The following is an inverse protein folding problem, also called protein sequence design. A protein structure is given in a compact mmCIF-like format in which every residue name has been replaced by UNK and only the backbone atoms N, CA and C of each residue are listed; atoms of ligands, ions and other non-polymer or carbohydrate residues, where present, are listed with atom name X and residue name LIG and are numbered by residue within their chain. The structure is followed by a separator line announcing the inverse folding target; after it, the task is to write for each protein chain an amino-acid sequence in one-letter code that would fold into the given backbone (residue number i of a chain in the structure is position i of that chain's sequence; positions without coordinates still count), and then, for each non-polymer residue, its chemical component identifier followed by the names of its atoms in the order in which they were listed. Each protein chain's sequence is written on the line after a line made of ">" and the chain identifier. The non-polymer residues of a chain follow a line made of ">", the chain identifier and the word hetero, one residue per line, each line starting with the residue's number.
data_IF_910701645134
#
_entry.id   IF_910701645134
#
_cell.length_a   1.000
_cell.length_b   1.000
_cell.length_c   1.000
_cell.angle_alpha   90.00
_cell.angle_beta   90.00
_cell.angle_gamma   90.00
#
_symmetry.space_group_name_H-M   'P 1'
#
loop_
_entity.id
_entity.type
_entity.pdbx_description
1 polymer ?
#
# COMPACT_ATOMS: atom_id res chain seq x y z
N UNK A 1 -13.48 5.67 -2.99
CA UNK A 1 -13.26 5.96 -1.53
C UNK A 1 -11.41 5.76 -1.61
N UNK A 2 -11.08 6.99 -1.07
CA UNK A 2 -9.51 7.54 -1.28
C UNK A 2 -9.04 7.05 0.27
N UNK A 3 -8.85 6.12 0.41
CA UNK A 3 -7.88 5.42 1.45
C UNK A 3 -6.41 5.04 1.41
N UNK A 4 -5.71 6.15 1.55
CA UNK A 4 -4.82 6.72 1.88
C UNK A 4 -4.83 6.92 3.46
N UNK A 5 -4.21 5.22 4.14
CA UNK A 5 -4.41 4.68 5.25
C UNK A 5 -3.98 5.46 6.12
N UNK A 6 -2.74 6.50 5.71
CA UNK A 6 -2.88 8.08 6.94
C UNK A 6 -3.34 9.24 6.53
N UNK A 7 -4.03 9.27 7.82
CA UNK A 7 -4.50 10.72 7.44
C UNK A 7 -3.31 11.85 7.96
N UNK A 8 -3.33 13.01 7.70
CA UNK A 8 -2.32 14.24 8.11
C UNK A 8 -2.25 13.91 9.25
N UNK A 9 -2.69 12.98 10.42
CA UNK A 9 -2.48 13.17 11.96
C UNK A 9 -1.91 11.88 12.60
N UNK A 10 -1.42 10.96 11.40
CA UNK A 10 -0.48 9.53 11.83
C UNK A 10 -1.85 8.88 11.77
N UNK A 11 -2.12 7.89 12.03
CA UNK A 11 -2.55 6.16 11.75
C UNK A 11 -3.86 5.99 13.16
N UNK A 12 -4.66 6.46 12.72
CA UNK A 12 -5.66 6.63 14.00
C UNK A 12 -5.72 5.24 14.55
N UNK A 13 -5.91 5.42 15.81
CA UNK A 13 -5.50 4.04 16.90
C UNK A 13 -7.00 3.25 16.68
N UNK A 14 -8.13 3.60 16.53
CA UNK A 14 -9.27 2.81 16.17
C UNK A 14 -9.40 2.21 15.08
N UNK A 15 -9.13 2.84 13.84
CA UNK A 15 -8.38 2.01 12.54
C UNK A 15 -7.77 1.09 12.39
N UNK A 16 -6.18 1.63 13.19
CA UNK A 16 -5.34 0.52 13.99
C UNK A 16 -6.01 -0.87 14.22
N UNK A 17 -6.71 -0.63 15.37
CA UNK A 17 -7.46 -1.89 16.06
C UNK A 17 -8.27 -2.49 14.77
N UNK A 18 -9.28 -2.27 14.17
CA UNK A 18 -9.78 -2.62 12.98
C UNK A 18 -9.34 -3.29 12.02
N UNK A 19 -8.10 -2.69 11.44
CA UNK A 19 -7.20 -3.15 10.34
C UNK A 19 -6.78 -5.00 11.08
N UNK A 20 -5.87 -4.84 12.35
CA UNK A 20 -5.60 -5.65 12.70
C UNK A 20 -6.73 -6.68 13.21
N UNK A 21 -7.61 -6.80 13.78
CA UNK A 21 -8.94 -7.83 13.94
C UNK A 21 -9.11 -8.14 12.13
N UNK A 22 -9.04 -7.49 11.15
CA UNK A 22 -9.27 -8.12 9.88
C UNK A 22 -8.27 -8.74 9.68
N UNK A 23 -7.11 -8.65 9.81
CA UNK A 23 -5.45 -8.84 9.38
C UNK A 23 -5.43 -10.24 9.94
N UNK A 24 -6.17 -10.96 11.19
CA UNK A 24 -6.05 -11.56 12.10
C UNK A 24 -7.29 -12.86 11.65
N UNK A 25 -8.25 -12.11 11.32
CA UNK A 25 -9.50 -12.89 10.74
C UNK A 25 -8.74 -13.85 9.09
N UNK A 26 -8.41 -12.83 8.39
CA UNK A 26 -7.58 -12.80 7.13
C UNK A 26 -6.63 -14.04 7.10
N UNK A 27 -5.88 -13.81 7.99
CA UNK A 27 -4.64 -14.90 8.40
C UNK A 27 -5.13 -16.19 8.56
N UNK A 28 -6.29 -16.24 9.53
CA UNK A 28 -6.90 -17.90 9.80
C UNK A 28 -7.56 -18.54 7.88
N UNK A 29 -8.15 -17.57 7.69
CA UNK A 29 -8.40 -17.99 6.54
C UNK A 29 -7.96 -18.49 5.10
N UNK A 30 -6.39 -17.50 5.06
CA UNK A 30 -5.45 -18.03 4.25
C UNK A 30 -4.91 -19.23 5.00
N UNK A 31 -4.81 -19.33 6.06
CA UNK A 31 -4.44 -20.97 6.86
C UNK A 31 -4.79 -22.04 6.13
N UNK A 32 -6.43 -22.09 6.22
CA UNK A 32 -7.01 -22.64 6.39
C UNK A 32 -7.28 -22.93 4.03
N UNK A 33 -7.51 -22.15 3.46
CA UNK A 33 -8.02 -22.36 2.17
C UNK A 33 -7.20 -21.36 1.29
N UNK A 34 -6.16 -21.19 1.67
CA UNK A 34 -5.10 -20.25 0.95
C UNK A 34 -5.55 -18.79 0.41
N UNK A 35 -5.00 -18.37 -0.85
CA UNK A 35 -5.67 -16.73 -1.11
C UNK A 35 -6.98 -17.27 -1.30
N UNK A 36 -7.80 -16.45 -0.37
CA UNK A 36 -9.70 -16.43 -1.31
C UNK A 36 -9.44 -15.69 -2.41
N UNK A 37 -9.12 -15.92 -3.02
CA UNK A 37 -9.51 -15.58 -4.59
C UNK A 37 -11.48 -15.58 -5.33
N UNK A 38 -11.48 -15.00 -6.26
CA UNK A 38 -12.71 -15.31 -6.55
C UNK A 38 -13.47 -16.12 -6.80
N UNK A 39 -12.83 -17.36 -7.16
CA UNK A 39 -12.85 -18.90 -7.14
C UNK A 39 -14.24 -19.19 -5.68
N UNK A 40 -13.41 -18.86 -4.94
CA UNK A 40 -13.19 -19.67 -3.36
C UNK A 40 -13.93 -18.69 -2.79
N UNK A 41 -14.23 -17.18 -3.05
CA UNK A 41 -14.72 -16.01 -2.12
C UNK A 41 -15.62 -15.60 -3.05
N UNK A 42 -16.20 -15.30 -4.34
CA UNK A 42 -16.64 -14.28 -5.12
C UNK A 42 -15.54 -13.52 -5.45
N UNK A 43 -16.12 -12.19 -6.10
CA UNK A 43 -15.75 -10.95 -6.63
C UNK A 43 -15.86 -10.28 -5.19
N UNK A 44 -16.57 -9.69 -4.38
CA UNK A 44 -17.04 -9.25 -3.03
C UNK A 44 -15.86 -9.67 -2.22
N UNK A 45 -15.91 -10.75 -2.18
CA UNK A 45 -14.49 -11.23 -1.03
C UNK A 45 -13.41 -11.68 -1.54
N UNK A 46 -12.93 -11.85 -2.85
CA UNK A 46 -11.54 -11.62 -3.62
C UNK A 46 -11.14 -9.84 -3.16
N UNK A 47 -11.96 -9.15 -3.56
CA UNK A 47 -11.72 -7.75 -3.15
C UNK A 47 -11.36 -7.62 -1.99
N UNK A 48 -12.48 -7.81 -0.90
CA UNK A 48 -12.12 -7.88 0.38
C UNK A 48 -10.95 -8.11 0.64
N UNK A 49 -10.21 -9.07 0.04
CA UNK A 49 -9.14 -9.90 0.94
C UNK A 49 -8.32 -9.27 0.37
N UNK A 50 -7.83 -8.93 -1.08
CA UNK A 50 -6.88 -7.42 -0.77
C UNK A 50 -6.85 -6.54 -0.09
N UNK A 51 -8.29 -5.59 0.12
CA UNK A 51 -8.33 -4.64 0.92
C UNK A 51 -7.61 -4.93 2.42
N UNK A 52 -8.22 -5.67 2.67
CA UNK A 52 -7.40 -6.18 4.20
C UNK A 52 -6.24 -6.38 4.07
N UNK A 53 -5.32 -7.35 3.13
CA UNK A 53 -4.01 -7.35 3.06
C UNK A 53 -3.15 -6.22 2.78
N UNK A 54 -3.95 -5.27 2.04
CA UNK A 54 -3.59 -3.77 1.71
C UNK A 54 -3.34 -3.02 3.02
N UNK A 55 -4.32 -3.08 4.08
CA UNK A 55 -4.51 -2.09 4.80
C UNK A 55 -4.45 -2.81 6.13
N UNK A 56 -3.57 -3.69 6.09
CA UNK A 56 -2.56 -4.38 7.18
C UNK A 56 -1.03 -4.00 7.45
N UNK A 57 -0.82 -2.49 7.34
CA UNK A 57 0.23 -2.13 7.56
C UNK A 57 1.09 -1.87 9.10
N UNK A 58 0.18 -2.39 9.78
CA UNK A 58 0.66 -1.99 11.35
C UNK A 58 1.49 -3.84 11.58
N UNK A 59 1.11 -4.73 10.38
CA UNK A 59 1.75 -5.74 10.58
C UNK A 59 2.36 -6.38 9.25
N UNK A 60 4.10 -5.73 9.45
CA UNK A 60 4.61 -5.85 8.31
C UNK A 60 5.13 -7.50 7.63
N UNK A 61 5.60 -8.55 8.31
CA UNK A 61 5.41 -9.62 8.08
C UNK A 61 4.14 -9.95 7.57
N UNK A 62 3.17 -9.91 7.91
CA UNK A 62 1.97 -10.20 7.24
C UNK A 62 1.62 -10.18 5.68
N UNK A 63 1.63 -8.50 5.69
CA UNK A 63 2.04 -7.81 4.39
C UNK A 63 2.85 -9.16 3.95
N UNK A 64 3.59 -8.86 3.84
CA UNK A 64 5.03 -9.82 2.80
C UNK A 64 4.51 -11.17 2.62
N UNK A 65 3.97 -11.86 3.77
CA UNK A 65 3.11 -12.89 3.93
C UNK A 65 2.70 -13.19 2.36
N UNK A 66 1.43 -12.23 2.45
CA UNK A 66 0.31 -11.48 1.31
C UNK A 66 0.94 -11.52 0.45
N UNK A 67 2.18 -10.75 -0.17
CA UNK A 67 2.35 -10.18 -1.32
C UNK A 67 2.94 -11.49 -2.22
N UNK A 68 3.73 -12.50 -1.11
CA UNK A 68 4.30 -13.61 -2.11
C UNK A 68 3.01 -14.53 -2.37
N UNK A 69 1.89 -14.68 -1.64
CA UNK A 69 0.69 -15.28 -2.17
C UNK A 69 0.37 -15.12 -3.55
N UNK A 70 0.04 -13.25 -3.19
CA UNK A 70 -0.56 -12.44 -4.49
C UNK A 70 0.31 -13.12 -5.54
N UNK A 71 1.79 -12.64 -5.38
CA UNK A 71 2.63 -13.48 -6.54
C UNK A 71 2.18 -14.37 -7.14
N UNK A 72 2.32 -15.76 -6.20
CA UNK A 72 1.53 -16.45 -7.52
C UNK A 72 0.19 -16.24 -7.59
N UNK A 73 -0.52 -16.32 -7.22
CA UNK A 73 -2.02 -16.40 -7.91
C UNK A 73 -2.03 -15.37 -9.23
N UNK A 74 -1.24 -14.56 -8.88
CA UNK A 74 -1.18 -13.66 -10.69
C UNK A 74 -0.42 -14.10 -11.66
N UNK A 75 0.75 -15.31 -11.40
CA UNK A 75 1.02 -15.77 -12.24
C UNK A 75 -0.07 -17.02 -12.74
N UNK A 76 -0.75 -17.15 -12.04
CA UNK A 76 -1.75 -18.37 -12.64
C UNK A 76 -3.24 -17.50 -13.52
N UNK A 77 -2.79 -16.36 -13.22
CA UNK A 77 -3.86 -15.37 -13.74
C UNK A 77 -5.09 -15.09 -12.83
N UNK A 78 -4.97 -15.89 -11.56
CA UNK A 78 -6.22 -15.97 -10.80
C UNK A 78 -6.62 -14.65 -9.86
N UNK A 79 -5.42 -13.57 -10.24
CA UNK A 79 -5.75 -12.22 -9.27
C UNK A 79 -4.97 -11.47 -10.62
N UNK A 80 -5.83 -9.81 -11.03
CA UNK A 80 -4.79 -9.05 -11.99
C UNK A 80 -3.84 -8.64 -11.06
N UNK A 81 -2.54 -8.20 -12.35
CA UNK A 81 -1.46 -7.54 -11.23
C UNK A 81 -1.60 -6.35 -10.48
N UNK A 82 -2.70 -5.53 -10.98
CA UNK A 82 -2.59 -4.36 -10.68
C UNK A 82 -2.56 -4.48 -8.72
N UNK A 83 -3.51 -5.53 -8.49
CA UNK A 83 -3.26 -5.88 -6.41
C UNK A 83 -2.10 -6.11 -6.45
N UNK A 84 -1.53 -6.54 -7.24
CA UNK A 84 0.37 -7.16 -6.84
C UNK A 84 1.06 -6.23 -6.50
N UNK A 85 1.04 -4.78 -7.48
CA UNK A 85 1.59 -3.61 -8.08
C UNK A 85 1.37 -2.61 -6.73
N UNK A 86 0.15 -2.44 -6.25
CA UNK A 86 -0.10 -1.81 -5.03
C UNK A 86 0.39 -2.22 -4.18
N UNK A 87 0.08 -3.55 -3.02
CA UNK A 87 1.20 -4.34 -2.37
C UNK A 87 2.33 -4.01 -2.31
N UNK A 88 2.96 -4.13 -3.64
CA UNK A 88 4.18 -4.06 -3.64
C UNK A 88 4.92 -3.01 -3.16
N UNK A 89 4.43 -1.75 -3.75
CA UNK A 89 4.93 -0.67 -3.53
C UNK A 89 4.51 0.11 -2.20
N UNK A 90 3.51 -0.40 -1.73
CA UNK A 90 3.24 -0.19 -0.38
C UNK A 90 4.31 -0.57 0.54
N UNK A 91 4.66 -2.09 0.59
CA UNK A 91 5.77 -2.63 1.27
C UNK A 91 7.58 -1.54 1.03
N UNK A 92 7.04 -1.43 -0.05
CA UNK A 92 8.95 -0.95 -0.85
C UNK A 92 8.84 0.72 0.11
N UNK A 93 7.75 1.41 0.29
CA UNK A 93 7.83 2.71 0.75
C UNK A 93 7.80 2.57 2.13
N UNK A 94 7.31 1.69 2.78
CA UNK A 94 7.50 1.59 4.01
C UNK A 94 8.52 0.91 4.65
N UNK A 95 9.45 0.46 3.76
CA UNK A 95 10.13 -0.15 4.06
C UNK A 95 11.60 1.04 3.75
N UNK A 96 11.09 2.06 3.33
CA UNK A 96 11.78 3.39 2.57
C UNK A 96 12.73 2.81 1.26
N UNK A 97 12.23 1.96 0.70
CA UNK A 97 12.88 1.51 -0.69
C UNK A 97 11.99 2.20 -1.70
N UNK A 98 12.73 1.84 -2.81
CA UNK A 98 11.84 2.13 -4.39
C UNK A 98 11.18 1.33 -5.10
N UNK A 99 9.82 1.97 -5.24
CA UNK A 99 8.69 1.89 -5.95
C UNK A 99 9.10 0.90 -7.59
N UNK A 100 8.07 -0.10 -7.90
CA UNK A 100 8.01 -0.44 -9.04
C UNK A 100 7.34 0.16 -10.29
N UNK A 101 5.65 0.58 -9.88
CA UNK A 101 5.04 0.66 -10.06
C UNK A 101 4.10 1.89 -10.03
N UNK A 102 4.95 2.51 -8.50
CA UNK A 102 4.36 4.52 -8.83
C UNK A 102 2.86 4.39 -7.81
N UNK A 103 2.55 3.45 -7.07
CA UNK A 103 1.26 3.26 -6.63
C UNK A 103 0.90 4.29 -5.45
N UNK A 104 2.24 4.67 -4.77
CA UNK A 104 2.21 5.44 -3.73
C UNK A 104 2.98 6.77 -3.74
N UNK A 105 2.05 7.85 -3.08
CA UNK A 105 1.77 9.32 -3.32
C UNK A 105 2.11 9.97 -2.13
N UNK A 106 2.57 11.02 -2.14
CA UNK A 106 2.62 11.85 -1.10
C UNK A 106 1.64 13.57 -1.20
N UNK A 107 0.95 13.64 -0.40
CA UNK A 107 0.78 15.23 -0.63
C UNK A 107 1.30 16.34 -0.19
N UNK A 108 2.39 17.10 -1.18
CA UNK A 108 3.50 18.00 -0.08
C UNK A 108 2.82 19.25 -0.13
N UNK A 109 3.45 20.28 0.54
CA UNK A 109 2.78 21.56 0.38
C UNK A 109 2.66 22.02 -1.01
N UNK A 110 3.87 21.59 -1.95
CA UNK A 110 3.91 21.71 -3.32
C UNK A 110 2.83 20.78 -4.10
N UNK A 111 2.20 20.02 -3.49
CA UNK A 111 1.31 19.67 -4.65
C UNK A 111 1.60 17.63 -4.59
N UNK A 112 0.66 16.93 -4.76
CA UNK A 112 1.07 15.71 -4.64
C UNK A 112 1.82 14.99 -5.96
N UNK A 113 3.26 14.41 -5.04
CA UNK A 113 4.02 13.96 -5.60
C UNK A 113 4.09 11.99 -5.50
N UNK A 114 4.49 11.26 -6.82
CA UNK A 114 4.42 10.13 -6.29
C UNK A 114 5.97 9.99 -5.51
N UNK A 115 5.92 8.39 -4.62
CA UNK A 115 6.91 8.61 -3.83
C UNK A 115 8.52 7.79 -4.71
N UNK A 116 9.78 7.75 -4.43
CA UNK A 116 10.44 7.42 -5.33
C UNK A 116 10.30 6.26 -6.02
N UNK A 117 10.78 6.01 -7.05
CA UNK A 117 10.44 4.92 -8.19
C UNK A 117 11.68 4.71 -8.52
N UNK A 118 11.96 3.36 -9.01
CA UNK A 118 13.14 2.52 -9.60
C UNK A 118 12.71 2.71 -11.20
N UNK A 119 14.01 2.92 -12.02
CA UNK A 119 14.20 3.42 -13.41
C UNK A 119 12.21 4.50 -13.96
N UNK A 120 12.75 5.82 -13.49
CA UNK A 120 11.22 6.61 -13.89
C UNK A 120 10.83 6.51 -15.33
N UNK A 121 12.26 6.41 -16.13
CA UNK A 121 11.96 6.57 -17.96
C UNK A 121 10.73 5.20 -18.18
N UNK A 122 11.10 4.31 -17.45
CA UNK A 122 10.11 3.26 -18.16
C UNK A 122 8.98 2.86 -16.81
N UNK A 123 8.71 3.68 -16.27
CA UNK A 123 7.40 3.66 -14.72
C UNK A 123 5.96 3.46 -15.59
N UNK A 124 5.47 3.88 -17.01
CA UNK A 124 4.42 4.24 -17.34
C UNK A 124 4.36 2.41 -18.40
N UNK A 125 5.42 2.22 -18.84
CA UNK A 125 5.51 0.76 -19.46
C UNK A 125 4.99 -0.25 -18.56
N UNK A 126 5.45 -0.29 -17.36
CA UNK A 126 5.19 -0.92 -16.07
C UNK A 126 3.44 -0.67 -15.49
N UNK A 127 3.66 0.29 -15.72
CA UNK A 127 2.21 0.80 -15.14
C UNK A 127 1.04 0.33 -16.09
N UNK A 128 1.18 0.56 -17.20
CA UNK A 128 0.56 -0.33 -18.51
C UNK A 128 0.27 -1.95 -18.62
N UNK A 129 1.50 -2.35 -18.15
CA UNK A 129 1.24 -3.74 -18.24
C UNK A 129 0.34 -4.33 -17.24
N UNK A 130 0.25 -3.11 -16.33
CA UNK A 130 -0.38 -3.93 -14.43
C UNK A 130 -1.94 -3.09 -14.81
N UNK A 131 -2.32 -3.03 -16.04
CA UNK A 131 -3.54 -2.00 -15.98
C UNK A 131 -3.64 -0.96 -15.64
N UNK A 132 -2.42 -0.03 -15.10
CA UNK A 132 -3.00 1.11 -14.30
C UNK A 132 -2.52 2.06 -15.29
N UNK A 133 -3.14 3.73 -15.55
CA UNK A 133 -3.28 4.73 -16.11
C UNK A 133 -2.04 4.74 -16.15
N UNK A 134 -1.18 5.88 -17.06
CA UNK A 134 -0.16 6.86 -16.88
C UNK A 134 0.19 7.20 -15.13
N UNK A 135 1.46 7.63 -14.62
CA UNK A 135 1.80 8.58 -13.93
C UNK A 135 0.90 10.19 -13.43
N UNK A 136 1.01 10.56 -14.97
CA UNK A 136 0.79 11.92 -15.43
C UNK A 136 -0.64 12.24 -15.08
N UNK A 137 -1.86 11.25 -15.15
CA UNK A 137 -3.02 11.00 -14.97
C UNK A 137 -3.13 10.86 -13.83
N UNK A 138 -2.55 10.21 -12.95
CA UNK A 138 -2.72 9.73 -11.34
C UNK A 138 -2.43 11.30 -10.82
N UNK A 139 -1.05 11.55 -10.79
CA UNK A 139 -1.04 13.35 -10.53
C UNK A 139 -1.81 14.28 -10.90
N UNK A 140 -2.38 14.07 -11.79
CA UNK A 140 -3.57 15.51 -12.40
C UNK A 140 -4.72 14.87 -11.67
N UNK A 141 -5.64 13.78 -11.23
CA UNK A 141 -6.18 13.47 -10.60
C UNK A 141 -6.49 14.14 -9.65
N UNK A 142 -5.35 14.21 -8.49
CA UNK A 142 -4.63 14.80 -7.01
C UNK A 142 -4.17 15.86 -7.32
N UNK A 143 -4.66 16.65 -8.01
CA UNK A 143 -3.89 17.99 -7.98
C UNK A 143 -4.64 18.73 -7.18
N UNK A 144 -6.15 18.74 -6.78
CA UNK A 144 -7.04 19.54 -5.99
C UNK A 144 -7.29 18.52 -4.47
N UNK A 145 -5.94 18.32 -4.23
CA UNK A 145 -6.02 17.27 -2.99
C UNK A 145 -5.66 18.94 -1.89
N UNK A 146 -6.26 18.56 -0.77
CA UNK A 146 -5.85 19.53 0.49
C UNK A 146 -4.70 19.46 0.95
N UNK A 147 -3.61 20.24 0.60
CA UNK A 147 -2.43 20.44 0.63
C UNK A 147 -2.03 21.15 2.27
N UNK A 148 -0.90 20.17 3.09
CA UNK A 148 -0.47 20.59 4.12
C UNK A 148 0.09 21.83 4.27
N UNK A 149 0.31 22.72 5.36
CA UNK A 149 1.61 23.26 5.23
C UNK A 149 2.80 22.37 5.71
N UNK A 150 4.10 23.70 5.32
CA UNK A 150 5.13 22.42 5.71
C UNK A 150 5.54 22.59 7.19
N UNK A 151 5.23 23.27 8.17
CA UNK A 151 5.12 22.92 9.56
C UNK A 151 4.09 21.22 9.64
N UNK A 152 2.86 21.45 9.07
CA UNK A 152 1.99 19.81 9.50
C UNK A 152 2.89 19.21 8.30
N UNK A 153 3.34 19.24 7.58
CA UNK A 153 4.36 17.74 6.83
C UNK A 153 5.47 17.31 7.50
N UNK A 154 6.34 18.08 7.96
CA UNK A 154 7.50 18.23 8.62
C UNK A 154 7.03 17.26 9.87
N UNK A 155 5.78 17.77 10.53
CA UNK A 155 5.15 17.14 11.80
C UNK A 155 4.98 15.36 11.71
N UNK A 156 4.24 15.45 10.33
CA UNK A 156 4.02 14.11 9.55
C UNK A 156 4.89 13.44 8.95
N UNK A 157 6.04 13.79 8.52
CA UNK A 157 7.20 13.07 8.24
C UNK A 157 7.86 12.31 9.70
N UNK A 158 8.31 13.18 10.43
CA UNK A 158 8.59 12.45 11.68
C UNK A 158 7.90 11.37 12.51
N UNK A 159 6.55 11.85 12.78
CA UNK A 159 5.51 10.62 13.35
C UNK A 159 5.38 9.44 12.22
N UNK A 160 5.70 9.79 10.90
CA UNK A 160 5.39 8.56 10.06
C UNK A 160 6.74 7.46 10.47
N UNK A 161 7.53 8.09 10.54
CA UNK A 161 8.85 7.69 10.48
C UNK A 161 9.12 7.22 12.48
N UNK A 162 8.68 7.32 13.18
CA UNK A 162 8.73 6.74 13.85
C UNK A 162 7.56 5.54 14.57
N UNK A 163 6.24 5.95 14.07
CA UNK A 163 5.63 4.55 13.35
C UNK A 163 5.77 3.50 12.99
N UNK A 164 6.68 3.49 11.69
CA UNK A 164 7.41 2.76 10.41
C UNK A 164 8.38 1.83 11.61
N UNK A 165 9.01 2.24 12.14
CA UNK A 165 10.08 1.73 13.59
C UNK A 165 9.47 1.70 14.62
N UNK A 166 8.27 1.72 15.08
CA UNK A 166 7.27 0.87 16.12
C UNK A 166 6.89 -0.27 15.38
N UNK A 167 6.00 -0.13 14.18
CA UNK A 167 5.59 -1.06 13.79
C UNK A 167 6.50 -2.50 13.34
N UNK A 168 7.94 -2.49 12.87
CA UNK A 168 8.82 -3.18 12.24
C UNK A 168 9.05 -2.79 10.88
N UNK A 169 8.92 -1.78 10.19
CA UNK A 169 9.18 -1.40 8.78
C UNK A 169 10.40 -1.18 8.28
N UNK A 170 11.10 -0.60 9.22
CA UNK A 170 12.44 0.06 9.19
C UNK A 170 13.12 0.07 10.77
N UNK A 171 14.11 -0.40 10.54
CA UNK A 171 15.11 -0.73 11.38
C UNK A 171 15.73 0.58 12.98
N UNK A 172 15.20 0.13 14.20
CA UNK A 172 15.86 1.20 14.66
C UNK A 172 17.52 1.79 14.94
N UNK A 173 18.10 1.13 13.61
CA UNK A 173 19.32 1.69 13.54
C UNK A 173 19.05 2.82 12.55
N UNK A 174 17.80 2.77 11.87
CA UNK A 174 17.66 3.43 10.40
C UNK A 174 17.04 4.61 10.95
N UNK A 175 16.78 4.87 11.83
CA UNK A 175 15.60 5.47 12.42
C UNK A 175 16.60 7.23 12.40
#
# INVERSE_FOLDING_TARGET
>A
MEASGAPCEGYDARMEAVHRDNARQLRALIERFGWPNEQLAGSDGAEATWLIAQHAIAEPEFMRTCRSLLEREVATGSVPLWQLAYLDDRIRVSEGGLQRFGTQFEITPSGPVVCPVENPASLDERRRQAGLSPISERLESMKNSPRPTEERYAAHKKDELAWRVQVGWVARSDA
#
